data_IF_012182709828
#
_entry.id   IF_012182709828
#
_cell.length_a   1.000
_cell.length_b   1.000
_cell.length_c   1.000
_cell.angle_alpha   90.00
_cell.angle_beta   90.00
_cell.angle_gamma   90.00
#
_symmetry.space_group_name_H-M   'P 1'
#
loop_
_entity.id
_entity.type
_entity.pdbx_description
1 polymer ?
#
# COMPACT_ATOMS: atom_id res chain seq x y z
N UNK A 1 -4.69 45.00 -7.76
CA UNK A 1 -4.20 44.00 -8.54
C UNK A 1 -4.57 42.95 -8.98
N UNK A 2 -4.87 42.50 -10.05
CA UNK A 2 -5.48 40.80 -10.52
C UNK A 2 -3.92 40.02 -10.34
N UNK A 3 -3.94 39.08 -10.14
CA UNK A 3 -3.05 37.96 -10.44
C UNK A 3 -3.59 36.97 -11.65
N UNK A 4 -2.50 36.79 -12.19
CA UNK A 4 -2.47 36.08 -13.52
C UNK A 4 -1.43 34.56 -13.51
N UNK A 5 -1.30 33.74 -14.17
CA UNK A 5 -1.04 33.04 -14.33
C UNK A 5 -0.99 32.79 -15.52
N UNK A 6 0.21 32.09 -16.28
CA UNK A 6 0.65 31.84 -17.67
C UNK A 6 1.76 30.68 -17.57
N UNK A 7 1.49 29.47 -18.77
CA UNK A 7 3.03 28.31 -18.98
C UNK A 7 3.79 29.02 -19.50
N UNK A 8 5.35 29.30 -19.46
CA UNK A 8 5.76 29.90 -20.35
C UNK A 8 6.58 28.99 -20.92
N UNK A 9 7.20 27.84 -20.57
CA UNK A 9 7.47 26.85 -21.29
C UNK A 9 7.15 25.09 -21.08
N UNK A 10 7.94 24.50 -21.57
CA UNK A 10 7.50 23.33 -21.25
C UNK A 10 8.94 21.84 -22.05
N UNK A 11 10.14 22.02 -21.75
CA UNK A 11 11.18 21.41 -22.16
C UNK A 11 11.90 20.44 -21.87
N UNK A 12 12.36 19.50 -23.06
CA UNK A 12 12.88 18.03 -22.66
C UNK A 12 13.70 18.07 -22.34
N UNK A 13 14.46 17.62 -20.95
CA UNK A 13 15.50 18.13 -20.73
C UNK A 13 16.13 16.17 -21.50
N UNK A 14 17.28 16.60 -22.83
CA UNK A 14 18.40 15.08 -22.65
C UNK A 14 19.39 14.76 -22.40
N UNK A 15 19.86 13.85 -21.46
CA UNK A 15 20.82 13.19 -21.28
C UNK A 15 20.55 13.51 -19.47
N UNK A 16 21.72 12.78 -18.99
CA UNK A 16 21.23 13.87 -16.94
C UNK A 16 21.16 15.04 -16.94
N UNK A 17 20.08 15.06 -16.11
CA UNK A 17 19.35 15.81 -15.18
C UNK A 17 20.32 16.84 -14.44
N UNK A 18 21.41 16.98 -14.15
CA UNK A 18 22.05 17.54 -13.16
C UNK A 18 21.89 18.80 -12.98
N UNK A 19 22.91 19.58 -11.75
CA UNK A 19 22.25 20.95 -11.18
C UNK A 19 22.33 22.13 -11.98
N UNK A 20 23.98 21.89 -13.19
CA UNK A 20 24.07 22.65 -14.20
C UNK A 20 23.69 22.47 -15.28
N UNK A 21 22.74 21.75 -15.64
CA UNK A 21 21.79 21.19 -16.54
C UNK A 21 20.68 21.68 -16.30
N UNK A 22 20.01 21.83 -15.27
CA UNK A 22 18.81 22.33 -14.43
C UNK A 22 19.10 23.90 -14.50
N UNK A 23 20.25 24.95 -14.14
CA UNK A 23 20.52 25.84 -13.93
C UNK A 23 20.63 26.73 -15.57
N UNK A 24 21.45 25.97 -16.75
CA UNK A 24 21.55 26.33 -17.98
C UNK A 24 19.63 26.43 -18.28
N UNK A 25 19.21 25.36 -18.59
CA UNK A 25 17.86 25.25 -19.00
C UNK A 25 16.79 26.70 -18.14
N UNK A 26 17.24 26.84 -17.22
CA UNK A 26 16.12 28.07 -16.28
C UNK A 26 16.65 29.33 -17.12
N UNK A 27 17.99 29.34 -17.31
CA UNK A 27 18.33 30.68 -17.43
C UNK A 27 18.16 31.22 -19.50
N UNK A 28 18.53 30.03 -19.94
CA UNK A 28 17.51 29.76 -20.98
C UNK A 28 16.63 30.39 -21.22
N UNK A 29 15.12 29.91 -20.71
CA UNK A 29 13.59 30.34 -20.56
C UNK A 29 13.93 31.41 -20.41
N UNK A 30 14.58 32.27 -18.99
CA UNK A 30 14.55 33.72 -18.59
C UNK A 30 14.88 34.60 -19.80
N UNK A 31 16.17 34.64 -20.74
CA UNK A 31 16.41 35.35 -21.56
C UNK A 31 16.05 34.66 -22.83
N UNK A 32 14.84 33.71 -23.57
CA UNK A 32 13.83 33.66 -24.10
C UNK A 32 12.80 34.65 -23.91
N UNK A 33 12.07 34.45 -22.70
CA UNK A 33 11.28 35.30 -22.49
C UNK A 33 11.26 37.00 -22.21
N UNK A 34 12.87 36.93 -22.04
CA UNK A 34 13.16 38.57 -21.56
C UNK A 34 12.81 39.03 -19.99
N UNK A 35 13.08 38.02 -19.50
CA UNK A 35 12.01 37.98 -17.88
C UNK A 35 13.44 38.01 -16.86
N UNK A 36 14.61 37.66 -17.01
CA UNK A 36 15.71 37.25 -16.03
C UNK A 36 15.35 38.78 -14.66
N UNK A 37 15.40 39.73 -15.06
CA UNK A 37 14.87 41.45 -14.33
C UNK A 37 13.80 41.15 -13.69
N UNK A 38 12.69 40.28 -14.22
CA UNK A 38 11.46 40.84 -13.60
C UNK A 38 11.51 39.57 -12.61
N UNK A 39 12.01 38.40 -12.35
CA UNK A 39 11.69 37.15 -11.66
C UNK A 39 12.20 37.76 -9.97
N UNK A 40 11.13 37.44 -9.29
CA UNK A 40 11.64 37.85 -7.76
C UNK A 40 11.89 36.88 -7.15
N UNK A 41 11.46 35.74 -7.31
CA UNK A 41 11.61 34.42 -6.57
C UNK A 41 11.40 33.05 -7.65
N UNK A 42 11.91 31.99 -7.22
CA UNK A 42 11.93 30.51 -8.06
C UNK A 42 11.10 29.82 -7.32
N UNK A 43 10.14 28.67 -7.49
CA UNK A 43 10.15 28.08 -6.29
C UNK A 43 9.76 26.49 -6.74
N UNK A 44 10.60 25.66 -6.15
CA UNK A 44 10.95 24.30 -6.90
C UNK A 44 10.45 23.57 -5.97
N UNK A 45 10.09 21.78 -6.39
CA UNK A 45 10.28 20.63 -5.59
C UNK A 45 12.21 21.06 -4.80
N UNK A 46 12.23 19.77 -3.45
CA UNK A 46 13.20 19.50 -2.59
C UNK A 46 13.92 19.00 -3.70
N UNK A 47 14.05 18.46 -5.20
CA UNK A 47 15.27 17.68 -5.92
C UNK A 47 16.54 18.03 -5.51
N UNK A 48 17.43 17.03 -5.19
CA UNK A 48 18.38 17.46 -4.89
C UNK A 48 19.50 18.04 -6.10
N UNK A 49 19.45 18.36 -7.27
CA UNK A 49 19.96 18.71 -8.41
C UNK A 49 18.95 20.23 -8.68
N UNK A 50 17.95 20.46 -7.88
CA UNK A 50 17.34 21.76 -8.02
C UNK A 50 18.63 22.91 -6.88
N UNK A 51 17.55 21.67 -5.70
CA UNK A 51 18.92 22.49 -4.56
C UNK A 51 20.36 23.02 -4.43
N UNK A 52 21.33 21.80 -5.03
CA UNK A 52 22.86 22.74 -5.67
C UNK A 52 22.87 23.57 -6.37
N UNK A 53 21.76 22.99 -7.85
CA UNK A 53 21.57 24.78 -8.68
C UNK A 53 21.11 26.01 -7.86
N UNK A 54 20.12 25.79 -7.31
CA UNK A 54 20.22 27.39 -6.43
C UNK A 54 20.85 27.39 -5.50
N UNK A 55 21.62 26.78 -4.86
CA UNK A 55 22.87 26.51 -3.73
C UNK A 55 24.33 27.28 -4.52
N UNK A 56 24.66 26.51 -5.71
CA UNK A 56 25.34 27.55 -6.54
C UNK A 56 25.37 28.62 -7.35
N UNK A 57 24.16 28.62 -7.39
CA UNK A 57 24.26 29.67 -8.87
C UNK A 57 22.60 30.53 -8.21
N UNK A 58 22.23 30.41 -7.74
CA UNK A 58 21.07 31.47 -6.55
C UNK A 58 21.70 32.26 -5.77
N UNK A 59 20.94 33.53 -5.78
CA UNK A 59 21.15 34.97 -4.82
C UNK A 59 20.99 34.36 -3.94
N UNK A 60 21.88 34.87 -2.96
CA UNK A 60 22.06 34.16 -1.37
C UNK A 60 21.44 36.17 -0.74
N UNK A 61 20.71 35.62 -0.11
CA UNK A 61 20.55 37.06 0.99
C UNK A 61 21.37 37.44 1.46
N UNK A 62 22.04 38.26 1.69
CA UNK A 62 23.82 39.06 2.61
C UNK A 62 23.04 38.98 4.07
N UNK A 63 22.07 38.84 4.24
CA UNK A 63 21.01 39.05 5.79
C UNK A 63 21.05 37.81 6.38
N UNK A 64 21.31 36.37 5.66
CA UNK A 64 20.67 35.33 6.08
C UNK A 64 21.64 34.15 5.82
N UNK A 65 22.49 33.93 6.37
CA UNK A 65 23.44 32.83 6.83
C UNK A 65 22.23 31.54 6.95
N UNK A 66 22.21 30.27 5.86
CA UNK A 66 21.47 29.46 6.38
C UNK A 66 22.68 28.83 7.31
N UNK A 67 22.62 28.75 8.85
CA UNK A 67 23.02 27.67 9.43
C UNK A 67 23.24 26.63 8.76
N UNK A 68 24.45 25.81 8.31
CA UNK A 68 24.99 24.78 8.60
C UNK A 68 23.78 23.37 9.01
N UNK A 69 23.03 23.90 9.13
CA UNK A 69 22.23 21.99 9.57
C UNK A 69 22.81 20.84 8.50
N UNK A 70 23.59 20.35 10.03
CA UNK A 70 24.73 19.22 9.69
C UNK A 70 23.89 18.46 8.60
N UNK A 71 24.90 17.43 7.98
CA UNK A 71 24.67 16.38 6.89
C UNK A 71 24.39 15.69 8.46
N UNK A 72 23.34 15.22 8.16
CA UNK A 72 23.15 13.98 8.93
C UNK A 72 22.25 12.64 7.89
N UNK A 73 23.01 12.75 6.76
CA UNK A 73 22.34 11.69 5.95
C UNK A 73 23.70 9.98 6.08
N UNK A 74 23.13 9.34 7.39
CA UNK A 74 23.54 7.89 7.03
C UNK A 74 23.02 7.41 6.28
N UNK A 75 23.17 7.00 5.20
CA UNK A 75 23.20 6.07 4.58
C UNK A 75 23.74 4.51 5.00
N UNK A 76 22.88 3.71 5.70
CA UNK A 76 23.26 2.04 6.21
C UNK A 76 22.36 1.24 5.88
N UNK A 77 22.80 0.58 4.69
CA UNK A 77 22.12 -0.79 4.25
C UNK A 77 22.58 -2.07 5.54
N UNK A 78 21.58 -2.86 5.05
CA UNK A 78 21.82 -4.24 5.98
C UNK A 78 22.79 -4.67 6.85
N UNK A 79 22.77 -5.33 8.03
CA UNK A 79 23.66 -5.95 8.82
C UNK A 79 24.67 -6.37 9.44
N UNK A 80 24.14 -6.70 10.98
CA UNK A 80 25.19 -7.88 11.83
C UNK A 80 26.52 -7.05 12.60
N UNK A 81 25.94 -7.25 14.26
CA UNK A 81 26.74 -7.62 15.04
C UNK A 81 28.16 -6.99 15.45
N UNK A 82 28.15 -6.43 16.29
CA UNK A 82 29.30 -6.46 17.75
C UNK A 82 30.18 -5.67 17.63
N UNK A 83 30.41 -5.12 19.02
CA UNK A 83 31.57 -4.53 20.11
C UNK A 83 32.44 -3.41 19.42
N UNK A 84 32.28 -2.35 20.16
CA UNK A 84 33.46 -2.07 21.09
C UNK A 84 33.97 -0.51 20.62
N UNK A 85 33.50 0.90 21.12
CA UNK A 85 35.00 1.85 21.75
C UNK A 85 35.56 2.61 20.88
N UNK A 86 35.69 4.01 20.80
CA UNK A 86 36.25 5.07 21.49
C UNK A 86 35.69 6.45 20.61
N UNK A 87 36.03 7.39 21.18
CA UNK A 87 35.62 8.67 20.89
C UNK A 87 37.31 9.46 20.97
N UNK A 88 37.87 9.62 19.37
CA UNK A 88 38.64 10.56 19.46
C UNK A 88 38.07 11.87 18.61
N UNK A 89 38.51 13.04 19.16
CA UNK A 89 38.77 14.32 18.15
C UNK A 89 39.80 14.36 17.19
N UNK A 90 38.74 15.61 16.42
CA UNK A 90 40.11 16.58 15.59
C UNK A 90 40.30 15.82 14.15
N UNK A 91 39.74 16.36 13.23
CA UNK A 91 40.63 17.46 12.07
C UNK A 91 40.11 18.12 11.18
N UNK A 92 39.26 19.41 10.91
CA UNK A 92 39.10 19.62 9.45
C UNK A 92 39.90 19.54 8.43
N UNK A 93 39.36 18.50 7.63
CA UNK A 93 40.30 18.40 6.59
C UNK A 93 39.75 20.25 5.24
N UNK A 94 40.50 20.78 5.73
CA UNK A 94 40.07 22.18 4.54
C UNK A 94 41.24 21.45 2.99
N UNK A 95 39.98 21.20 2.75
CA UNK A 95 40.13 20.89 0.75
C UNK A 95 40.59 22.38 0.49
N UNK A 96 42.35 21.62 -0.19
CA UNK A 96 42.51 23.16 -0.71
C UNK A 96 42.57 23.04 -2.00
N UNK A 97 41.57 24.20 -2.36
CA UNK A 97 41.43 24.20 -4.13
C UNK A 97 42.48 24.85 -4.63
N UNK A 98 42.92 24.53 -5.84
CA UNK A 98 44.34 25.30 -6.28
C UNK A 98 43.67 26.51 -6.93
N UNK A 99 43.65 27.79 -6.52
CA UNK A 99 43.24 28.92 -7.33
C UNK A 99 43.53 29.22 -8.49
N UNK A 100 44.82 28.67 -8.97
CA UNK A 100 45.09 28.65 -10.31
C UNK A 100 44.23 27.75 -11.34
N UNK A 101 43.67 27.03 -11.08
CA UNK A 101 42.29 26.22 -11.71
C UNK A 101 40.94 26.83 -11.93
N UNK A 102 40.92 27.63 -10.98
CA UNK A 102 39.68 28.87 -10.92
C UNK A 102 40.12 30.11 -11.82
N UNK A 103 41.25 29.95 -12.39
CA UNK A 103 41.40 31.37 -13.41
C UNK A 103 41.48 31.14 -14.37
N UNK A 104 41.80 29.71 -15.19
CA UNK A 104 42.16 29.43 -16.16
C UNK A 104 40.52 28.21 -16.96
N UNK A 105 39.75 28.86 -16.22
CA UNK A 105 38.12 28.72 -16.80
C UNK A 105 37.38 30.09 -17.26
N UNK A 106 37.29 30.42 -17.82
CA UNK A 106 36.58 31.91 -18.34
C UNK A 106 35.16 31.68 -18.28
N UNK A 107 34.61 30.35 -17.83
CA UNK A 107 32.89 30.26 -17.72
C UNK A 107 32.25 30.10 -16.89
N UNK A 108 32.97 30.67 -15.25
CA UNK A 108 32.69 30.53 -13.81
C UNK A 108 31.29 31.30 -13.64
N UNK A 109 30.75 31.76 -14.41
CA UNK A 109 30.00 32.42 -13.81
C UNK A 109 28.94 33.05 -14.90
N UNK A 110 28.12 31.57 -15.62
CA UNK A 110 27.78 31.95 -17.01
C UNK A 110 25.62 32.13 -15.85
N UNK A 111 25.51 31.76 -15.02
CA UNK A 111 24.45 31.30 -14.50
C UNK A 111 23.86 32.05 -13.07
N UNK A 112 23.09 33.21 -13.38
CA UNK A 112 22.67 33.87 -12.10
C UNK A 112 21.09 33.40 -11.84
N UNK A 113 20.41 32.44 -10.82
CA UNK A 113 19.34 32.36 -10.88
C UNK A 113 18.75 33.09 -9.42
N UNK A 114 17.34 33.47 -9.81
CA UNK A 114 16.99 33.85 -8.99
C UNK A 114 16.65 33.43 -7.56
N UNK A 115 16.26 34.64 -6.42
CA UNK A 115 15.76 33.42 -5.03
C UNK A 115 14.83 32.63 -4.94
N UNK A 116 15.72 31.31 -4.15
CA UNK A 116 15.07 29.95 -4.13
C UNK A 116 13.39 30.30 -2.91
N UNK A 117 13.33 29.45 -2.82
CA UNK A 117 11.59 28.60 -2.34
C UNK A 117 11.51 27.60 -2.89
N UNK A 118 11.60 26.39 -1.11
CA UNK A 118 10.77 25.62 -1.13
C UNK A 118 9.73 25.50 -1.38
N UNK A 119 8.70 24.53 -2.34
CA UNK A 119 7.47 24.39 -2.48
C UNK A 119 7.08 23.69 -1.48
N UNK A 120 6.33 24.37 -0.81
CA UNK A 120 5.12 24.32 0.38
C UNK A 120 4.52 23.13 -0.02
N UNK A 121 4.01 22.55 -0.68
CA UNK A 121 2.95 21.45 -1.05
C UNK A 121 3.96 20.37 -0.81
N UNK A 122 5.28 20.27 -1.33
CA UNK A 122 6.17 18.98 -1.46
C UNK A 122 6.49 18.99 0.23
N UNK A 123 7.20 19.81 1.17
CA UNK A 123 7.32 20.01 2.15
C UNK A 123 6.16 19.34 3.16
N UNK A 124 5.00 19.42 2.86
CA UNK A 124 3.64 19.24 3.33
C UNK A 124 3.68 17.83 3.29
N UNK A 125 3.61 17.49 1.84
CA UNK A 125 3.65 15.69 1.39
C UNK A 125 4.94 15.01 2.34
N UNK A 126 6.09 15.59 2.29
CA UNK A 126 7.17 15.25 3.58
C UNK A 126 6.95 14.78 5.10
N UNK A 127 6.18 16.04 5.42
CA UNK A 127 5.52 16.16 6.48
C UNK A 127 4.52 14.33 6.74
N UNK A 128 3.67 14.32 6.28
CA UNK A 128 2.95 13.18 5.69
C UNK A 128 3.07 12.10 6.12
N UNK A 129 4.32 11.77 4.73
CA UNK A 129 5.36 10.55 4.78
C UNK A 129 5.77 10.03 5.64
N UNK A 130 6.58 10.92 6.42
CA UNK A 130 7.60 10.90 7.37
C UNK A 130 6.89 10.65 9.32
N UNK A 131 5.64 11.32 8.79
CA UNK A 131 4.83 10.99 10.30
C UNK A 131 4.24 9.34 9.95
N UNK A 132 3.50 9.11 8.82
CA UNK A 132 3.09 8.15 8.70
C UNK A 132 4.19 6.96 8.44
N UNK A 133 5.49 6.98 8.45
CA UNK A 133 7.08 6.22 8.41
C UNK A 133 7.19 5.92 9.89
N UNK A 134 6.78 6.95 10.82
CA UNK A 134 6.94 6.98 12.23
C UNK A 134 6.17 6.26 12.77
N UNK A 135 4.66 6.27 12.23
CA UNK A 135 3.72 5.52 12.85
C UNK A 135 4.07 4.17 12.84
N UNK A 136 4.82 3.18 11.77
CA UNK A 136 5.16 2.20 11.79
C UNK A 136 6.39 1.45 12.69
N UNK A 137 6.65 2.31 13.85
CA UNK A 137 7.01 2.02 14.84
C UNK A 137 6.45 1.07 15.34
N UNK A 138 5.41 1.41 15.76
CA UNK A 138 4.38 0.19 16.46
C UNK A 138 4.16 -1.25 15.20
N UNK A 139 4.36 -2.42 16.14
CA UNK A 139 4.62 -3.37 15.03
C UNK A 139 2.88 -4.06 14.51
N UNK A 140 2.25 -3.80 15.55
CA UNK A 140 0.47 -4.16 15.26
C UNK A 140 0.20 -3.37 14.66
N UNK A 141 -0.01 -2.15 14.17
CA UNK A 141 -0.25 -0.96 13.20
C UNK A 141 0.64 -1.46 11.47
N UNK A 142 1.90 -1.73 11.63
CA UNK A 142 3.01 -1.77 10.91
C UNK A 142 2.30 -3.38 10.19
N UNK A 143 1.72 -4.24 10.90
CA UNK A 143 1.08 -5.37 10.46
C UNK A 143 0.00 -5.07 9.31
N UNK A 144 -0.84 -4.29 10.48
CA UNK A 144 -2.19 -3.99 9.24
C UNK A 144 -2.22 -3.18 8.51
N UNK A 145 -1.39 -2.32 8.64
CA UNK A 145 -0.98 -1.55 7.67
C UNK A 145 -0.36 -2.02 6.52
N UNK A 146 0.68 -2.82 6.28
CA UNK A 146 1.07 -3.70 5.13
C UNK A 146 0.24 -4.74 4.63
N UNK A 147 -0.67 -5.75 5.50
CA UNK A 147 -1.81 -6.28 4.83
C UNK A 147 -2.51 -5.75 3.89
N UNK A 148 -3.00 -4.56 4.57
CA UNK A 148 -4.79 -3.85 4.20
C UNK A 148 -3.72 -3.06 2.90
N UNK A 149 -2.64 -2.50 2.83
CA UNK A 149 -2.13 -1.94 1.26
C UNK A 149 -1.52 -2.82 0.33
N UNK A 150 -1.42 -4.43 1.14
CA UNK A 150 -0.89 -5.47 0.00
C UNK A 150 -2.10 -5.89 -0.91
N UNK A 151 -3.25 -5.81 0.09
CA UNK A 151 -4.43 -6.03 -0.44
C UNK A 151 -5.26 -5.16 -1.34
N UNK A 152 -4.78 -3.96 -1.08
CA UNK A 152 -4.97 -2.34 -1.93
C UNK A 152 -4.15 -2.76 -3.67
N UNK A 153 -3.06 -2.88 -3.26
CA UNK A 153 -2.08 -3.16 -4.47
C UNK A 153 -2.54 -3.93 -5.24
N UNK A 154 -2.88 -5.02 -4.85
CA UNK A 154 -3.47 -6.23 -5.95
C UNK A 154 -4.62 -5.71 -6.28
N UNK A 155 -5.49 -5.17 -5.82
CA UNK A 155 -6.88 -4.84 -6.59
C UNK A 155 -6.45 -3.56 -7.25
N UNK A 156 -6.18 -3.14 -6.99
CA UNK A 156 -5.56 -1.60 -7.83
C UNK A 156 -4.96 -2.36 -9.30
N UNK A 157 -3.88 -3.40 -8.99
CA UNK A 157 -3.00 -3.53 -10.20
C UNK A 157 -4.03 -4.62 -11.27
N UNK A 158 -4.81 -5.08 -10.74
CA UNK A 158 -5.80 -5.92 -11.00
C UNK A 158 -6.87 -5.47 -12.32
N UNK A 159 -7.52 -4.30 -11.49
CA UNK A 159 -8.39 -3.21 -11.82
C UNK A 159 -7.23 -2.50 -13.36
N UNK A 160 -6.30 -2.33 -13.14
CA UNK A 160 -5.40 -1.54 -13.99
C UNK A 160 -4.99 -2.50 -15.31
N UNK A 161 -4.81 -3.91 -15.07
CA UNK A 161 -4.78 -4.64 -15.73
C UNK A 161 -5.61 -5.58 -16.86
N UNK A 162 -6.81 -5.14 -16.16
CA UNK A 162 -7.76 -6.28 -16.78
C UNK A 162 -9.04 -5.45 -17.00
N UNK A 163 -9.79 -5.54 -18.09
CA UNK A 163 -11.18 -4.56 -18.35
C UNK A 163 -12.34 -4.95 -17.78
N UNK A 164 -12.36 -6.62 -17.72
CA UNK A 164 -13.45 -7.48 -16.80
C UNK A 164 -13.40 -6.94 -15.54
N UNK A 165 -12.04 -7.07 -14.65
CA UNK A 165 -11.93 -6.86 -13.33
C UNK A 165 -12.29 -5.25 -12.96
N UNK A 166 -11.98 -4.35 -14.16
CA UNK A 166 -12.55 -2.94 -14.17
C UNK A 166 -13.92 -3.15 -13.89
N UNK A 167 -14.70 -3.81 -14.87
CA UNK A 167 -16.31 -3.82 -15.03
C UNK A 167 -16.70 -4.07 -13.45
N UNK A 168 -16.15 -5.17 -13.12
CA UNK A 168 -16.91 -6.27 -11.87
C UNK A 168 -16.87 -5.46 -10.86
N UNK A 169 -15.77 -4.81 -10.58
CA UNK A 169 -15.37 -3.34 -9.41
C UNK A 169 -16.12 -2.44 -9.82
N UNK A 170 -16.78 -1.77 -11.44
CA UNK A 170 -17.53 -0.45 -11.35
C UNK A 170 -19.18 -1.10 -10.78
N UNK A 171 -19.15 -2.37 -11.03
CA UNK A 171 -20.33 -3.02 -11.16
C UNK A 171 -20.86 -3.27 -9.43
N UNK A 172 -19.95 -3.55 -9.03
CA UNK A 172 -20.22 -3.59 -7.29
C UNK A 172 -20.13 -2.62 -6.30
N UNK A 173 -18.97 -1.83 -6.80
CA UNK A 173 -18.58 -0.56 -6.18
C UNK A 173 -19.16 0.85 -6.48
N UNK A 174 -19.81 0.86 -8.04
CA UNK A 174 -20.47 1.87 -8.59
C UNK A 174 -19.47 3.34 -9.39
N UNK A 175 -18.45 2.84 -8.84
CA UNK A 175 -16.83 3.82 -8.65
C UNK A 175 -15.50 2.28 -9.18
N UNK A 176 -14.84 3.11 -10.07
CA UNK A 176 -13.92 2.73 -10.17
C UNK A 176 -12.64 3.00 -9.43
N UNK A 177 -11.97 2.33 -9.08
CA UNK A 177 -10.55 2.34 -8.23
C UNK A 177 -9.79 3.62 -8.95
N UNK A 178 -9.00 4.44 -8.30
CA UNK A 178 -7.75 4.82 -8.67
C UNK A 178 -6.39 4.15 -8.36
N UNK A 179 -6.20 4.03 -9.74
CA UNK A 179 -4.46 3.40 -8.98
C UNK A 179 -3.15 4.72 -8.50
N UNK A 180 -2.31 4.36 -7.87
CA UNK A 180 -1.53 4.87 -7.14
C UNK A 180 -0.18 5.47 -7.98
N UNK A 181 -0.17 6.30 -8.20
CA UNK A 181 0.97 6.65 -9.10
C UNK A 181 2.12 7.18 -8.55
N UNK A 182 3.56 6.67 -8.19
CA UNK A 182 4.68 7.17 -7.47
C UNK A 182 5.05 8.87 -7.58
N UNK A 183 4.37 8.83 -8.95
CA UNK A 183 5.23 10.19 -9.37
C UNK A 183 4.79 11.10 -9.21
N UNK A 184 2.75 11.52 -8.66
CA UNK A 184 2.39 12.60 -7.96
C UNK A 184 1.88 12.34 -6.47
N UNK A 185 2.80 13.14 -5.85
CA UNK A 185 2.40 13.59 -4.39
C UNK A 185 1.24 12.85 -3.85
N UNK A 186 -0.19 13.42 -4.13
CA UNK A 186 -0.97 12.97 -3.46
C UNK A 186 -2.43 11.58 -4.47
N UNK A 187 -1.32 11.22 -4.81
CA UNK A 187 -1.94 9.88 -5.63
C UNK A 187 -2.22 8.80 -4.76
N UNK A 188 -1.57 8.92 -3.95
CA UNK A 188 -1.50 7.43 -2.27
C UNK A 188 -3.01 8.20 -2.01
N UNK A 189 -3.13 9.55 -1.32
CA UNK A 189 -4.25 10.06 -0.61
C UNK A 189 -5.55 9.46 -1.27
N UNK A 190 -5.06 9.86 -2.92
CA UNK A 190 -6.67 9.78 -3.74
C UNK A 190 -6.98 8.80 -3.74
N UNK A 191 -6.51 7.51 -3.95
CA UNK A 191 -6.42 6.47 -4.24
C UNK A 191 -7.07 5.95 -2.89
N UNK A 192 -6.80 6.09 -1.75
CA UNK A 192 -7.29 5.72 -0.22
C UNK A 192 -8.38 6.14 -0.12
N UNK A 193 -8.46 7.17 -0.42
CA UNK A 193 -10.16 8.08 -0.07
C UNK A 193 -10.74 7.44 -1.42
N UNK A 194 -10.62 7.32 -2.40
CA UNK A 194 -11.58 6.26 -3.13
C UNK A 194 -11.96 4.92 -2.88
N UNK A 195 -11.39 4.09 -1.96
CA UNK A 195 -11.36 2.93 -1.26
C UNK A 195 -12.57 2.99 -0.04
N UNK A 196 -11.93 4.60 1.07
CA UNK A 196 -12.69 4.79 1.80
C UNK A 196 -14.21 5.43 1.45
N UNK A 197 -14.44 5.96 0.43
CA UNK A 197 -15.37 6.66 -0.23
C UNK A 197 -16.11 5.19 -0.58
N UNK A 198 -16.15 4.26 -1.53
CA UNK A 198 -16.78 3.12 -1.41
C UNK A 198 -16.98 2.28 -0.06
N UNK A 199 -16.24 2.48 0.49
CA UNK A 199 -16.89 1.73 1.41
C UNK A 199 -17.94 2.58 2.21
N UNK A 200 -17.96 3.99 2.68
CA UNK A 200 -18.82 4.65 3.35
C UNK A 200 -20.36 4.63 2.28
N UNK A 201 -19.61 4.78 0.80
CA UNK A 201 -21.30 4.85 -0.01
C UNK A 201 -21.92 3.30 -0.42
N UNK A 202 -21.37 2.55 -0.37
CA UNK A 202 -21.69 0.64 -0.78
C UNK A 202 -21.38 -0.02 0.19
N UNK A 203 -20.79 0.18 1.21
CA UNK A 203 -20.44 -0.79 2.25
C UNK A 203 -19.41 -1.70 2.13
N UNK A 204 -18.95 -2.11 3.14
CA UNK A 204 -17.58 -3.36 3.03
C UNK A 204 -18.21 -4.54 2.33
N UNK A 205 -19.24 -4.93 2.28
CA UNK A 205 -19.88 -5.93 1.22
C UNK A 205 -19.44 -5.74 -0.22
N UNK A 206 -19.04 -4.71 -1.02
CA UNK A 206 -19.15 -4.36 -1.88
C UNK A 206 -18.09 -4.88 -2.25
N UNK A 207 -16.57 -4.61 -1.27
CA UNK A 207 -15.72 -4.90 -1.75
C UNK A 207 -15.26 -5.97 -1.22
N UNK A 208 -15.98 -7.22 -0.62
CA UNK A 208 -16.01 -8.30 -0.23
C UNK A 208 -16.65 -9.11 -1.60
N UNK A 209 -17.35 -9.02 -1.98
CA UNK A 209 -18.05 -9.17 -3.26
C UNK A 209 -17.06 -9.25 -4.63
N UNK A 210 -16.58 -8.00 -4.85
CA UNK A 210 -15.13 -7.76 -5.74
C UNK A 210 -14.15 -8.95 -5.43
N UNK A 211 -13.89 -8.89 -3.84
CA UNK A 211 -12.53 -9.85 -3.85
C UNK A 211 -12.70 -11.47 -4.10
N UNK A 212 -14.39 -11.97 -3.83
CA UNK A 212 -14.90 -13.29 -4.14
C UNK A 212 -15.03 -13.75 -5.49
N UNK A 213 -15.37 -12.53 -6.09
CA UNK A 213 -15.62 -12.94 -7.74
C UNK A 213 -14.19 -13.09 -7.99
N UNK A 214 -13.15 -12.05 -8.16
CA UNK A 214 -11.85 -12.03 -8.98
C UNK A 214 -10.68 -12.75 -7.93
N UNK A 215 -11.21 -13.33 -6.64
CA UNK A 215 -9.89 -14.33 -6.12
C UNK A 215 -10.55 -15.99 -6.75
N UNK A 216 -11.15 -16.24 -7.18
CA UNK A 216 -11.72 -18.08 -7.08
C UNK A 216 -10.72 -18.27 -8.25
N UNK A 217 -9.76 -18.96 -8.20
CA UNK A 217 -9.08 -19.87 -8.94
C UNK A 217 -9.62 -20.71 -10.36
N UNK A 218 -11.28 -21.06 -9.90
CA UNK A 218 -11.75 -21.62 -10.70
C UNK A 218 -12.72 -21.16 -11.75
N UNK A 219 -13.04 -20.06 -11.21
CA UNK A 219 -13.44 -18.41 -12.11
C UNK A 219 -12.62 -18.39 -12.83
N UNK A 220 -11.60 -17.70 -12.91
CA UNK A 220 -10.49 -17.47 -13.73
C UNK A 220 -10.28 -18.58 -14.86
N UNK A 221 -10.29 -19.90 -14.26
CA UNK A 221 -9.97 -20.48 -15.32
C UNK A 221 -11.48 -21.22 -16.36
N UNK A 222 -12.61 -20.63 -15.46
CA UNK A 222 -14.14 -20.30 -16.38
C UNK A 222 -13.95 -19.87 -17.33
N UNK A 223 -13.31 -18.39 -17.14
CA UNK A 223 -13.61 -16.89 -17.79
C UNK A 223 -12.72 -17.28 -18.59
N UNK A 224 -11.03 -17.67 -18.48
CA UNK A 224 -10.70 -18.09 -19.95
C UNK A 224 -10.85 -19.05 -20.72
N UNK A 225 -11.41 -20.01 -19.99
CA UNK A 225 -12.11 -21.31 -20.96
C UNK A 225 -13.16 -20.13 -22.12
N UNK A 226 -14.01 -19.52 -21.62
CA UNK A 226 -15.05 -18.66 -22.40
C UNK A 226 -14.58 -17.85 -23.54
N UNK A 227 -12.71 -17.48 -23.50
CA UNK A 227 -12.52 -16.29 -24.20
C UNK A 227 -11.28 -17.23 -25.04
N UNK A 228 -10.58 -18.15 -24.04
CA UNK A 228 -9.74 -19.06 -25.47
C UNK A 228 -9.65 -19.78 -26.31
N UNK A 229 -9.37 -19.15 -27.34
CA UNK A 229 -9.58 -20.29 -28.89
C UNK A 229 -8.69 -21.33 -28.98
N UNK A 230 -7.12 -20.88 -28.10
CA UNK A 230 -6.42 -22.17 -28.54
C UNK A 230 -5.57 -22.77 -27.28
N UNK A 231 -6.02 -22.46 -26.15
CA UNK A 231 -6.12 -23.35 -24.62
C UNK A 231 -6.91 -24.13 -24.00
N UNK A 232 -8.23 -23.94 -24.95
CA UNK A 232 -9.05 -24.37 -24.65
C UNK A 232 -8.98 -26.36 -23.98
N UNK A 233 -8.01 -27.07 -24.76
CA UNK A 233 -7.50 -28.17 -23.95
C UNK A 233 -6.87 -28.36 -22.40
N UNK A 234 -6.05 -27.38 -22.43
CA UNK A 234 -5.50 -27.21 -21.47
C UNK A 234 -6.15 -26.53 -20.18
N UNK A 235 -7.07 -25.58 -20.22
CA UNK A 235 -7.95 -25.01 -19.20
C UNK A 235 -8.67 -25.88 -19.01
N UNK A 236 -9.61 -26.75 -19.74
CA UNK A 236 -10.39 -27.92 -19.50
C UNK A 236 -9.36 -29.09 -18.86
N UNK A 237 -8.36 -29.41 -19.10
CA UNK A 237 -7.39 -30.58 -18.12
C UNK A 237 -7.11 -29.97 -16.81
N UNK A 238 -7.14 -28.80 -16.94
CA UNK A 238 -6.96 -27.55 -15.30
C UNK A 238 -8.54 -27.73 -14.28
N UNK A 239 -9.23 -27.49 -14.91
CA UNK A 239 -10.15 -27.77 -14.57
C UNK A 239 -10.74 -29.25 -14.27
N UNK A 240 -10.46 -30.01 -14.87
CA UNK A 240 -11.07 -31.44 -14.74
C UNK A 240 -9.86 -31.89 -13.67
N UNK A 241 -8.41 -31.28 -13.87
CA UNK A 241 -7.50 -31.66 -12.80
C UNK A 241 -7.64 -31.23 -11.51
N UNK A 242 -8.13 -29.88 -11.01
CA UNK A 242 -9.08 -29.45 -10.19
C UNK A 242 -10.20 -30.35 -9.19
N UNK A 243 -11.27 -30.48 -10.15
CA UNK A 243 -12.52 -30.96 -9.76
C UNK A 243 -11.92 -32.87 -9.47
N UNK A 244 -11.31 -33.24 -10.10
CA UNK A 244 -10.64 -34.65 -10.19
C UNK A 244 -9.85 -34.80 -8.86
N UNK A 245 -9.21 -33.89 -8.02
CA UNK A 245 -8.08 -33.85 -7.13
C UNK A 245 -9.30 -33.27 -5.85
N UNK A 246 -10.00 -32.30 -5.98
CA UNK A 246 -10.42 -31.36 -5.04
C UNK A 246 -12.32 -31.73 -4.85
N UNK A 247 -12.37 -32.25 -5.95
CA UNK A 247 -14.20 -32.54 -5.98
C UNK A 247 -14.73 -32.96 -5.06
N UNK A 248 -14.29 -34.26 -4.28
CA UNK A 248 -14.65 -35.27 -3.44
C UNK A 248 -14.33 -34.11 -2.08
N UNK A 249 -13.18 -33.73 -1.99
CA UNK A 249 -12.97 -32.82 -1.26
C UNK A 249 -14.05 -31.80 -0.63
N UNK A 250 -14.32 -31.12 -2.02
CA UNK A 250 -15.14 -29.53 -1.41
C UNK A 250 -16.40 -30.51 -1.53
N UNK A 251 -17.33 -31.54 -1.98
CA UNK A 251 -18.10 -32.07 -1.70
C UNK A 251 -18.36 -32.77 -0.13
N UNK A 252 -16.97 -33.15 0.43
CA UNK A 252 -17.02 -34.14 1.65
C UNK A 252 -17.77 -32.85 2.86
N UNK A 253 -18.83 -33.66 3.77
CA UNK A 253 -19.34 -32.39 4.46
C UNK A 253 -18.76 -31.83 5.75
N UNK A 254 -17.55 -32.97 6.28
CA UNK A 254 -16.63 -32.41 7.04
C UNK A 254 -16.12 -32.14 6.97
N UNK A 255 -14.90 -31.78 5.85
CA UNK A 255 -14.56 -31.00 5.47
C UNK A 255 -15.03 -29.04 4.96
N UNK A 256 -16.32 -29.34 4.74
CA UNK A 256 -17.20 -27.86 4.82
C UNK A 256 -17.99 -27.56 5.93
N UNK A 257 -17.52 -28.74 7.09
CA UNK A 257 -17.98 -28.02 8.23
C UNK A 257 -17.07 -27.25 8.62
N UNK A 258 -15.63 -28.40 8.62
CA UNK A 258 -14.46 -27.78 8.93
C UNK A 258 -13.73 -26.03 8.82
N UNK A 259 -14.15 -25.91 7.13
CA UNK A 259 -14.12 -24.82 6.88
C UNK A 259 -14.75 -23.50 7.18
N UNK A 260 -16.25 -23.77 7.76
CA UNK A 260 -17.24 -22.87 8.52
C UNK A 260 -16.90 -22.74 9.66
N UNK A 261 -16.34 -23.65 10.57
CA UNK A 261 -15.98 -23.82 11.71
C UNK A 261 -14.18 -22.92 11.85
N UNK A 262 -13.80 -22.50 10.78
CA UNK A 262 -12.82 -21.44 10.87
C UNK A 262 -12.98 -20.01 10.57
N UNK A 263 -12.89 -18.61 11.31
CA UNK A 263 -12.96 -17.90 11.43
C UNK A 263 -12.70 -17.22 10.03
N UNK A 264 -11.38 -17.56 9.71
CA UNK A 264 -10.82 -16.67 8.61
C UNK A 264 -12.11 -17.20 7.29
N UNK A 265 -12.73 -18.21 6.55
CA UNK A 265 -13.56 -18.66 6.19
C UNK A 265 -14.71 -18.76 5.91
N UNK A 266 -15.24 -19.03 7.29
CA UNK A 266 -16.90 -19.14 7.59
C UNK A 266 -17.83 -19.44 6.40
N UNK A 267 -18.18 -19.02 5.78
CA UNK A 267 -18.88 -18.62 4.56
C UNK A 267 -18.41 -17.72 3.55
N UNK A 268 -17.90 -17.62 3.92
CA UNK A 268 -16.62 -16.21 2.70
C UNK A 268 -16.20 -16.91 1.44
N UNK A 269 -15.61 -18.08 1.73
CA UNK A 269 -14.97 -19.14 0.44
C UNK A 269 -16.19 -20.04 -0.66
N UNK A 270 -17.16 -19.44 -0.59
CA UNK A 270 -18.42 -20.27 -1.23
C UNK A 270 -19.53 -19.35 -1.46
N UNK A 271 -20.52 -19.13 -2.39
CA UNK A 271 -21.87 -18.67 -2.40
C UNK A 271 -22.34 -19.96 -2.44
N UNK A 272 -22.29 -21.08 -2.88
CA UNK A 272 -23.33 -22.00 -3.07
C UNK A 272 -24.46 -22.56 -1.73
N UNK A 273 -25.21 -22.17 -1.29
CA UNK A 273 -26.15 -22.06 -0.48
C UNK A 273 -26.15 -23.54 0.00
N UNK A 274 -26.27 -24.80 -1.32
CA UNK A 274 -26.71 -26.05 -0.94
C UNK A 274 -25.02 -26.64 -0.23
N UNK A 275 -23.87 -26.07 -0.38
CA UNK A 275 -22.53 -26.76 0.18
C UNK A 275 -22.43 -25.91 1.14
N UNK A 276 -23.05 -24.90 1.74
CA UNK A 276 -23.02 -24.03 2.96
C UNK A 276 -24.15 -24.98 4.06
N UNK A 277 -25.33 -25.42 3.23
CA UNK A 277 -26.43 -26.23 4.33
C UNK A 277 -25.44 -27.39 4.68
N UNK A 278 -25.18 -28.88 3.28
CA UNK A 278 -24.71 -29.63 3.64
C UNK A 278 -23.51 -29.40 4.90
N UNK A 279 -23.24 -28.29 5.27
CA UNK A 279 -22.07 -28.68 6.34
C UNK A 279 -22.45 -28.09 7.34
N UNK A 280 -23.13 -27.18 7.55
CA UNK A 280 -24.13 -26.39 8.94
C UNK A 280 -25.08 -27.64 9.35
N UNK A 281 -26.12 -28.51 8.13
CA UNK A 281 -26.44 -29.89 8.53
C UNK A 281 -25.70 -30.71 8.88
N UNK A 282 -23.98 -31.15 8.98
CA UNK A 282 -23.43 -32.16 8.99
C UNK A 282 -23.00 -31.37 10.59
N UNK A 283 -22.53 -29.99 11.26
CA UNK A 283 -22.41 -29.54 12.25
C UNK A 283 -23.45 -29.54 13.39
N UNK A 284 -24.78 -29.55 12.89
CA UNK A 284 -25.54 -29.65 13.87
C UNK A 284 -26.28 -31.20 14.11
N UNK A 285 -25.41 -32.29 13.49
CA UNK A 285 -25.88 -33.43 13.38
C UNK A 285 -25.11 -34.34 14.18
N UNK A 286 -24.09 -33.14 14.13
CA UNK A 286 -22.82 -33.62 15.66
C UNK A 286 -23.43 -32.97 17.11
N UNK A 287 -23.86 -32.25 17.08
CA UNK A 287 -23.69 -31.20 18.32
C UNK A 287 -25.38 -32.56 19.09
N UNK A 288 -25.98 -32.51 18.17
CA UNK A 288 -26.99 -33.22 18.90
C UNK A 288 -27.00 -34.31 18.67
N UNK A 289 -25.78 -35.22 18.55
CA UNK A 289 -25.21 -36.38 19.13
C UNK A 289 -24.47 -36.29 20.65
N UNK A 290 -23.78 -35.14 20.57
CA UNK A 290 -23.25 -34.94 22.10
C UNK A 290 -23.81 -34.33 23.39
N UNK A 291 -25.20 -34.09 22.59
CA UNK A 291 -26.25 -33.62 23.99
C UNK A 291 -26.90 -35.18 24.52
N UNK A 292 -26.83 -36.04 24.05
CA UNK A 292 -27.10 -37.56 24.51
C UNK A 292 -26.17 -38.35 25.13
N UNK A 293 -25.17 -37.79 25.14
CA UNK A 293 -24.08 -38.68 25.78
C UNK A 293 -23.81 -38.03 26.60
N UNK A 294 -23.76 -36.67 27.17
CA UNK A 294 -23.52 -35.86 28.54
C UNK A 294 -24.50 -36.52 29.87
N UNK A 295 -25.39 -37.32 29.39
CA UNK A 295 -26.30 -37.67 30.51
C UNK A 295 -25.77 -38.42 31.17
N UNK A 296 -24.53 -38.88 30.95
CA UNK A 296 -23.73 -40.05 31.53
C UNK A 296 -22.59 -40.79 32.20
N UNK A 297 -21.77 -39.80 31.51
CA UNK A 297 -20.77 -39.89 32.58
C UNK A 297 -20.24 -38.49 33.23
N UNK A 298 -19.91 -38.59 34.50
CA UNK A 298 -19.16 -37.51 35.50
C UNK A 298 -17.79 -37.52 35.05
N UNK A 299 -17.47 -35.92 35.06
CA UNK A 299 -16.67 -35.34 35.91
C UNK A 299 -14.82 -36.46 35.18
N UNK A 300 -13.77 -35.66 34.50
CA UNK A 300 -12.37 -35.43 35.07
C UNK A 300 -12.05 -35.15 33.94
N UNK A 301 -11.20 -33.76 34.54
CA UNK A 301 -9.97 -32.91 33.83
C UNK A 301 -9.15 -33.27 33.43
N UNK A 302 -8.93 -32.31 31.86
CA UNK A 302 -7.08 -32.19 31.78
C UNK A 302 -7.34 -30.42 31.51
N UNK A 303 -6.64 -29.45 32.07
CA UNK A 303 -5.86 -28.79 31.96
C UNK A 303 -4.83 -28.63 31.37
N UNK A 304 -4.55 -27.79 29.99
CA UNK A 304 -3.33 -27.61 29.78
C UNK A 304 -3.35 -26.09 28.85
N UNK A 305 -2.73 -25.40 29.67
CA UNK A 305 -2.41 -24.53 29.61
C UNK A 305 -1.53 -23.82 27.96
N UNK A 306 -2.69 -23.63 27.23
CA UNK A 306 -2.65 -23.05 25.92
C UNK A 306 -3.98 -22.07 25.84
N UNK A 307 -3.29 -20.71 25.90
CA UNK A 307 -4.40 -19.80 25.39
C UNK A 307 -5.62 -20.21 24.69
N UNK A 308 -6.94 -20.36 25.39
CA UNK A 308 -8.19 -20.83 25.57
C UNK A 308 -8.90 -19.90 24.24
N UNK A 309 -9.13 -20.36 23.23
CA UNK A 309 -9.57 -19.51 22.09
C UNK A 309 -10.51 -18.95 21.66
N UNK A 310 -11.19 -20.42 22.44
CA UNK A 310 -12.83 -20.32 22.54
C UNK A 310 -13.69 -19.50 23.94
N UNK A 311 -12.64 -18.35 24.71
CA UNK A 311 -12.86 -17.51 25.71
C UNK A 311 -13.93 -16.87 25.75
N UNK A 312 -14.20 -15.83 24.09
CA UNK A 312 -14.69 -15.52 23.71
C UNK A 312 -16.59 -15.89 23.76
N UNK A 313 -16.53 -17.25 23.38
CA UNK A 313 -17.91 -18.08 23.27
C UNK A 313 -18.51 -18.22 25.02
N UNK A 314 -17.48 -18.09 25.64
CA UNK A 314 -17.67 -18.66 27.51
C UNK A 314 -18.35 -17.41 27.52
N UNK A 315 -18.43 -15.92 27.19
CA UNK A 315 -19.56 -14.97 27.93
C UNK A 315 -20.51 -14.88 27.62
N UNK A 316 -21.59 -16.29 26.69
CA UNK A 316 -22.84 -16.09 26.68
C UNK A 316 -23.30 -17.16 27.69
N UNK A 317 -23.80 -17.23 28.75
CA UNK A 317 -25.25 -18.12 29.39
C UNK A 317 -25.37 -19.58 28.41
N UNK A 318 -26.14 -20.62 28.96
CA UNK A 318 -26.32 -21.97 28.74
C UNK A 318 -27.31 -21.67 27.69
N UNK A 319 -26.87 -21.27 26.46
CA UNK A 319 -27.64 -21.37 25.36
C UNK A 319 -28.09 -22.79 24.86
N UNK A 320 -29.12 -23.29 24.11
CA UNK A 320 -28.83 -24.38 23.59
C UNK A 320 -27.81 -24.44 22.33
N UNK A 321 -27.15 -25.51 21.87
CA UNK A 321 -25.62 -25.64 20.95
C UNK A 321 -26.31 -25.14 20.01
N UNK A 322 -27.37 -25.17 19.81
CA UNK A 322 -27.91 -24.41 18.02
C UNK A 322 -27.85 -22.83 18.04
N UNK A 323 -28.01 -22.06 19.13
CA UNK A 323 -28.35 -21.34 19.20
C UNK A 323 -26.72 -20.33 19.37
N UNK A 324 -25.97 -21.60 19.63
CA UNK A 324 -24.07 -21.22 19.84
C UNK A 324 -23.65 -20.79 18.24
N UNK A 325 -23.81 -21.80 17.70
CA UNK A 325 -23.52 -21.62 16.09
C UNK A 325 -24.60 -20.61 15.55
N UNK A 326 -25.62 -20.30 15.69
CA UNK A 326 -25.99 -19.26 14.92
C UNK A 326 -25.16 -17.68 15.70
N UNK A 327 -25.22 -17.58 16.74
CA UNK A 327 -24.33 -16.89 17.38
C UNK A 327 -23.01 -16.34 16.87
N UNK A 328 -22.01 -17.76 16.26
CA UNK A 328 -20.70 -18.13 15.79
C UNK A 328 -20.58 -17.38 14.56
N UNK A 329 -22.04 -17.68 13.96
CA UNK A 329 -22.31 -17.10 12.12
C UNK A 329 -22.24 -15.68 11.95
N UNK A 330 -23.46 -15.19 13.10
CA UNK A 330 -23.24 -13.73 13.70
C UNK A 330 -22.39 -13.18 13.70
N UNK A 331 -21.32 -13.38 14.43
CA UNK A 331 -20.21 -12.27 15.27
C UNK A 331 -19.34 -12.13 14.04
N UNK A 332 -19.12 -11.49 13.55
CA UNK A 332 -18.04 -10.91 12.72
C UNK A 332 -16.54 -11.93 13.15
N UNK A 333 -15.90 -12.16 12.03
CA UNK A 333 -15.57 -13.36 12.34
C UNK A 333 -14.04 -12.22 12.85
N UNK A 334 -13.06 -12.57 13.91
CA UNK A 334 -12.50 -11.86 14.25
C UNK A 334 -11.01 -11.33 13.08
N UNK A 335 -11.51 -9.85 12.97
CA UNK A 335 -10.46 -9.38 12.51
C UNK A 335 -9.37 -9.08 13.47
N UNK A 336 -8.63 -9.96 13.04
CA UNK A 336 -7.53 -10.11 13.83
C UNK A 336 -6.61 -8.70 14.16
N UNK A 337 -6.31 -8.10 15.45
CA UNK A 337 -5.88 -6.67 15.72
C UNK A 337 -4.38 -7.21 15.02
#
# INVERSE_FOLDING_TARGET
MQRSCAALACKQLKGPHTFSALAGALNDIHTEFNIREKIVRTTTDNGSNFLKAFRVYGQTDDENHPESVGEGDEEDDDGGQNDDEEEEESIESVEFVDAGALLDEDDYMEFLLPKHHRCACYLLNLVSTVDASKAEVNPLYKRVSRSTFAKCFSLWNKSSRSTTASEVIEDHCKLQLVRPVATRWNSLFSSVERIVRITREQGEGALAAVCSELDTPKTKLQQLHATSKFCEPLIAALLTGLEKRFGEMLANPELIAAAILVPKFKNRWTSDENVLKLGLDYIRSHLDCQAENYVSEGSSLISSEEEDFFSSLKKTGPLETSQQLDAYLGCPGETLE
#
